data_IF_833317037583
#
_entry.id   IF_833317037583
#
_cell.length_a   1.000
_cell.length_b   1.000
_cell.length_c   1.000
_cell.angle_alpha   90.00
_cell.angle_beta   90.00
_cell.angle_gamma   90.00
#
_symmetry.space_group_name_H-M   'P 1'
#
loop_
_entity.id
_entity.type
_entity.pdbx_description
1 polymer ?
#
# COMPACT_ATOMS: atom_id res chain seq x y z
N UNK A 1 -12.52 1.19 -18.97
CA UNK A 1 -12.33 1.04 -17.04
C UNK A 1 -11.68 2.09 -16.47
N UNK A 2 -12.25 3.22 -15.90
CA UNK A 2 -11.95 4.04 -15.33
C UNK A 2 -10.81 3.58 -14.14
N UNK A 3 -9.30 3.50 -14.08
CA UNK A 3 -8.68 3.78 -13.25
C UNK A 3 -8.85 4.42 -12.13
N UNK A 4 -9.91 3.64 -11.13
CA UNK A 4 -10.24 4.11 -9.83
C UNK A 4 -8.66 4.67 -8.99
N UNK A 5 -8.83 6.00 -8.59
CA UNK A 5 -7.77 6.60 -7.41
C UNK A 5 -8.21 6.69 -6.55
N UNK A 6 -7.38 5.29 -6.54
CA UNK A 6 -7.12 4.93 -4.77
C UNK A 6 -6.51 6.27 -4.31
N UNK A 7 -7.11 6.59 -3.14
CA UNK A 7 -6.29 7.63 -2.08
C UNK A 7 -5.78 6.83 -0.65
N UNK A 8 -4.77 6.93 -0.14
CA UNK A 8 -4.05 6.25 0.69
C UNK A 8 -3.28 7.10 1.45
N UNK A 9 -2.92 6.87 2.94
CA UNK A 9 -1.43 7.95 3.67
C UNK A 9 -0.27 7.01 3.64
N UNK A 10 0.21 8.23 3.20
CA UNK A 10 2.24 8.35 2.96
C UNK A 10 2.90 6.85 3.18
N UNK A 11 2.04 6.22 4.22
CA UNK A 11 3.19 5.80 5.10
C UNK A 11 2.88 4.05 4.44
N UNK A 12 1.33 4.18 3.40
CA UNK A 12 0.89 2.81 2.40
C UNK A 12 1.64 2.83 1.24
N UNK A 13 1.88 1.35 1.20
CA UNK A 13 2.11 0.71 -0.36
C UNK A 13 1.80 -0.09 -0.72
N UNK A 14 1.17 0.46 -2.07
CA UNK A 14 0.23 -0.82 -2.76
C UNK A 14 1.55 -1.68 -3.90
N UNK A 15 1.83 -2.68 -3.65
CA UNK A 15 2.87 -3.70 -4.20
C UNK A 15 2.09 -4.83 -5.26
N UNK A 16 2.33 -4.70 -6.21
CA UNK A 16 1.59 -5.90 -6.87
C UNK A 16 2.78 -7.04 -7.12
N UNK A 17 2.83 -8.16 -7.33
CA UNK A 17 3.39 -9.25 -7.49
C UNK A 17 2.99 -9.99 -9.11
N UNK A 18 3.49 -10.04 -9.82
CA UNK A 18 3.47 -10.33 -11.36
C UNK A 18 4.67 -11.69 -11.34
N UNK A 19 4.41 -12.24 -12.22
CA UNK A 19 5.73 -13.55 -13.02
C UNK A 19 7.29 -12.58 -12.81
N UNK A 20 6.93 -11.22 -13.42
CA UNK A 20 8.32 -10.63 -13.43
C UNK A 20 9.09 -9.85 -11.88
N UNK A 21 8.32 -10.60 -10.81
CA UNK A 21 8.75 -9.71 -9.97
C UNK A 21 7.43 -8.99 -9.11
N UNK A 22 8.26 -8.38 -7.93
CA UNK A 22 7.44 -7.39 -7.10
C UNK A 22 7.52 -5.96 -7.78
N UNK A 23 6.42 -5.26 -7.87
CA UNK A 23 5.84 -3.93 -8.36
C UNK A 23 5.54 -3.00 -7.52
N UNK A 24 6.01 -1.58 -6.94
CA UNK A 24 6.14 -0.86 -5.69
C UNK A 24 5.01 -0.08 -7.26
N UNK A 25 3.61 -0.01 -6.86
CA UNK A 25 2.14 1.25 -7.88
C UNK A 25 2.90 2.59 -6.80
N UNK A 26 2.88 3.72 -7.88
CA UNK A 26 2.65 4.68 -7.46
C UNK A 26 1.65 5.09 -7.12
N UNK A 27 1.35 5.39 -5.19
CA UNK A 27 0.05 6.03 -5.39
C UNK A 27 -0.37 7.41 -5.99
N UNK A 28 -1.17 8.12 -6.28
CA UNK A 28 -1.39 9.52 -6.44
C UNK A 28 -1.31 9.81 -4.36
N UNK A 29 -0.19 10.83 -4.48
CA UNK A 29 -0.08 11.11 -2.80
C UNK A 29 -1.03 12.56 -2.97
N UNK A 30 -2.41 12.28 -1.65
CA UNK A 30 -3.21 13.21 -1.47
C UNK A 30 -2.83 14.50 -0.30
N UNK A 31 -1.91 14.51 0.91
CA UNK A 31 -0.97 15.29 1.92
C UNK A 31 0.40 14.73 1.73
N UNK A 32 1.15 15.98 1.64
CA UNK A 32 2.44 15.97 1.68
C UNK A 32 2.68 16.98 3.43
N UNK A 33 3.15 16.42 4.17
CA UNK A 33 3.24 16.97 5.61
C UNK A 33 4.28 17.21 5.97
N UNK A 34 5.31 17.05 5.22
CA UNK A 34 6.74 17.65 5.27
C UNK A 34 7.16 18.66 4.41
N UNK A 35 7.87 19.75 5.40
CA UNK A 35 8.08 21.14 4.63
C UNK A 35 9.87 20.78 3.92
N UNK A 36 10.06 19.38 4.20
CA UNK A 36 11.53 19.18 3.93
C UNK A 36 10.72 18.37 2.11
N UNK A 37 11.83 18.19 0.85
CA UNK A 37 11.79 17.47 -0.36
C UNK A 37 11.83 16.08 0.05
N UNK A 38 11.54 15.47 0.98
CA UNK A 38 11.55 14.05 1.25
C UNK A 38 11.36 13.47 -0.13
N UNK A 39 12.30 12.37 -0.75
CA UNK A 39 11.33 11.70 -1.57
C UNK A 39 10.93 9.80 -0.75
N UNK A 40 9.29 9.81 -0.81
CA UNK A 40 8.71 9.28 0.02
C UNK A 40 8.67 7.54 -0.82
N UNK A 41 9.56 7.82 -1.82
CA UNK A 41 10.43 6.44 -2.27
C UNK A 41 11.53 5.60 -0.77
N UNK A 42 12.11 6.68 -0.52
CA UNK A 42 13.21 6.25 0.90
C UNK A 42 12.77 5.74 2.15
N UNK A 43 12.24 4.53 1.65
CA UNK A 43 11.52 3.84 2.81
C UNK A 43 12.25 4.02 4.10
N UNK A 44 14.16 3.86 3.81
CA UNK A 44 14.77 3.75 5.14
C UNK A 44 15.03 5.20 5.77
N UNK A 45 15.33 6.00 5.42
CA UNK A 45 15.20 6.97 5.85
C UNK A 45 13.15 7.74 6.39
N UNK A 46 12.67 7.40 5.83
CA UNK A 46 10.89 7.51 6.20
C UNK A 46 11.04 6.44 7.55
N UNK A 47 11.26 5.20 7.75
CA UNK A 47 10.23 4.19 8.04
C UNK A 47 11.07 3.25 8.92
N UNK A 48 12.66 3.39 8.52
CA UNK A 48 14.16 2.55 9.32
C UNK A 48 13.82 0.88 8.30
N UNK A 49 13.36 0.82 6.98
CA UNK A 49 12.88 -0.56 6.43
C UNK A 49 13.18 -0.24 4.95
N UNK A 50 14.29 -1.38 4.53
CA UNK A 50 14.16 -1.19 2.98
C UNK A 50 13.24 -2.32 2.17
N UNK A 51 13.00 -1.55 1.52
CA UNK A 51 12.53 -2.48 -0.15
C UNK A 51 12.56 -3.78 -0.06
N UNK A 52 13.71 -4.45 0.58
CA UNK A 52 13.64 -5.95 0.00
C UNK A 52 13.01 -6.45 1.02
N UNK A 53 13.57 -5.69 2.56
CA UNK A 53 12.96 -6.45 3.76
C UNK A 53 11.05 -6.34 3.57
N UNK A 54 10.54 -5.26 2.85
CA UNK A 54 9.03 -5.15 2.33
C UNK A 54 8.72 -6.35 1.37
N UNK A 55 9.79 -6.53 0.54
CA UNK A 55 9.18 -7.53 -0.38
C UNK A 55 9.64 -9.12 0.37
N UNK A 56 10.44 -9.10 0.91
CA UNK A 56 10.67 -10.16 2.01
C UNK A 56 9.12 -11.03 3.01
N UNK A 57 8.51 -9.49 3.64
CA UNK A 57 7.54 -9.66 4.35
C UNK A 57 6.47 -10.02 3.47
N UNK A 58 6.50 -8.91 2.76
CA UNK A 58 5.24 -9.64 1.55
C UNK A 58 5.43 -11.14 0.79
N UNK A 59 6.14 -11.21 0.89
CA UNK A 59 6.40 -13.08 0.55
C UNK A 59 5.83 -13.74 1.43
N UNK A 60 6.06 -13.23 2.68
CA UNK A 60 5.64 -14.37 3.71
C UNK A 60 4.48 -14.39 3.89
N UNK A 61 3.44 -13.12 3.93
CA UNK A 61 2.13 -12.88 3.94
C UNK A 61 0.89 -14.32 3.09
N UNK A 62 1.49 -14.78 2.27
CA UNK A 62 0.57 -15.74 1.21
C UNK A 62 1.35 -16.42 0.52
N UNK A 63 2.72 -16.78 0.72
CA UNK A 63 3.62 -17.33 -0.28
C UNK A 63 4.26 -16.46 -0.95
N UNK A 64 4.31 -15.53 -1.29
CA UNK A 64 4.07 -14.82 -2.96
C UNK A 64 3.40 -14.77 -4.17
N UNK A 65 2.69 -14.78 -3.33
CA UNK A 65 1.14 -15.60 -4.47
C UNK A 65 0.73 -14.45 -5.17
N UNK A 66 0.71 -14.31 -6.55
CA UNK A 66 0.52 -13.19 -7.57
C UNK A 66 -1.09 -12.81 -7.39
N UNK A 67 -0.62 -10.93 -7.45
CA UNK A 67 -2.02 -10.40 -6.91
C UNK A 67 -1.20 -8.83 -6.31
N UNK A 68 -2.44 -8.20 -5.77
CA UNK A 68 -1.92 -6.97 -4.82
C UNK A 68 -1.74 -7.36 -3.49
N UNK A 69 -0.63 -6.44 -3.04
CA UNK A 69 -0.72 -6.62 -1.44
C UNK A 69 -0.45 -5.06 -1.03
N UNK A 70 -0.69 -4.85 0.60
CA UNK A 70 -0.44 -3.45 0.88
C UNK A 70 0.84 -3.65 2.10
N UNK A 71 1.43 -2.84 1.81
CA UNK A 71 2.52 -2.77 3.21
C UNK A 71 1.90 -1.21 4.15
N UNK A 72 1.48 -1.55 5.18
CA UNK A 72 1.78 -0.34 5.92
C UNK A 72 3.31 -0.25 6.86
N UNK A 73 3.94 0.64 6.34
CA UNK A 73 5.40 0.87 6.81
C UNK A 73 5.78 1.15 7.84
N UNK A 74 4.20 2.22 8.56
CA UNK A 74 4.40 2.65 9.68
C UNK A 74 4.27 1.70 11.05
N UNK A 75 3.81 0.94 10.83
CA UNK A 75 3.09 -0.65 11.88
C UNK A 75 3.64 -1.09 11.25
N UNK A 76 4.47 -1.34 10.18
CA UNK A 76 5.05 -2.65 9.92
C UNK A 76 4.39 -4.11 9.32
N UNK A 77 2.92 -3.92 9.17
CA UNK A 77 2.15 -4.82 8.58
C UNK A 77 1.69 -5.08 7.05
N UNK A 78 1.82 -5.87 6.82
CA UNK A 78 1.51 -6.48 5.29
C UNK A 78 0.42 -7.48 4.96
N UNK A 79 -0.66 -7.03 4.09
CA UNK A 79 -1.69 -7.80 3.71
C UNK A 79 -1.75 -8.43 1.88
N UNK A 80 -2.09 -9.49 1.71
CA UNK A 80 -2.74 -10.01 0.83
C UNK A 80 -4.30 -9.30 -0.04
N UNK A 81 -4.23 -8.64 -0.75
CA UNK A 81 -5.60 -8.15 -0.96
C UNK A 81 -6.19 -8.88 -1.64
N UNK A 82 -5.86 -9.59 -3.18
CA UNK A 82 -6.36 -10.62 -3.96
C UNK A 82 -5.74 -9.80 -5.75
N UNK A 83 -6.40 -10.51 -6.65
CA UNK A 83 -6.14 -10.44 -7.85
C UNK A 83 -6.55 -8.92 -8.59
N UNK A 84 -7.47 -8.11 -8.05
CA UNK A 84 -8.18 -6.76 -8.44
C UNK A 84 -7.85 -6.01 -7.99
N UNK A 85 -8.00 -4.55 -8.65
CA UNK A 85 -7.93 -3.63 -8.15
C UNK A 85 -8.76 -3.27 -7.11
N UNK A 86 -10.46 -3.25 -7.34
CA UNK A 86 -11.26 -3.23 -6.29
C UNK A 86 -11.02 -4.25 -4.61
N UNK A 87 -9.88 -5.12 -4.65
CA UNK A 87 -9.75 -6.18 -3.51
C UNK A 87 -8.45 -4.86 -2.37
N UNK A 88 -8.09 -4.01 -3.04
CA UNK A 88 -6.84 -3.10 -2.58
C UNK A 88 -8.07 -2.03 -1.78
N UNK A 89 -9.14 -1.63 -2.35
CA UNK A 89 -9.88 -0.76 -1.44
C UNK A 89 -10.55 -1.58 -0.69
N UNK A 90 -10.80 -2.64 -0.70
CA UNK A 90 -12.03 -3.15 0.15
C UNK A 90 -10.95 -3.67 1.49
N UNK A 91 -9.40 -4.04 1.24
CA UNK A 91 -8.48 -4.24 2.01
C UNK A 91 -8.54 -3.18 2.99
N UNK A 92 -8.52 -2.04 2.30
CA UNK A 92 -8.17 -0.37 2.67
C UNK A 92 -9.27 0.02 3.73
N UNK A 93 -10.53 -0.23 3.55
CA UNK A 93 -11.69 -0.15 4.24
C UNK A 93 -11.77 -1.07 5.63
N UNK A 94 -11.37 -1.81 5.32
CA UNK A 94 -11.05 -3.28 6.23
C UNK A 94 -9.80 -2.73 7.93
N UNK A 95 -8.94 -1.59 7.28
CA UNK A 95 -7.88 -1.16 8.14
C UNK A 95 -8.69 0.20 8.45
N UNK A 96 -10.29 0.58 8.28
CA UNK A 96 -10.04 1.82 8.50
C UNK A 96 -9.84 3.06 7.43
N UNK A 97 -9.27 2.54 6.21
CA UNK A 97 -8.51 3.23 5.83
C UNK A 97 -9.86 4.37 4.94
N UNK A 98 -10.25 5.55 4.04
CA UNK A 98 -11.05 5.51 3.17
C UNK A 98 -12.67 5.01 3.34
N UNK A 99 -13.06 5.17 4.37
CA UNK A 99 -13.92 4.90 4.78
C UNK A 99 -15.08 6.27 4.65
N UNK A 100 -16.29 6.29 4.24
CA UNK A 100 -17.35 6.75 3.83
C UNK A 100 -17.81 6.92 5.05
N UNK A 101 -17.43 8.13 5.80
CA UNK A 101 -18.40 8.35 7.11
C UNK A 101 -20.20 7.68 6.91
N UNK A 102 -20.43 7.08 8.40
CA UNK A 102 -22.09 6.60 7.53
C UNK A 102 -22.68 7.81 7.79
N UNK A 103 -23.95 8.22 6.77
CA UNK A 103 -24.69 9.35 6.75
C UNK A 103 -25.75 8.86 8.43
N UNK A 104 -25.42 9.45 8.90
CA UNK A 104 -26.72 9.05 10.40
C UNK A 104 -27.79 9.43 9.51
N UNK A 105 -28.57 8.39 10.18
CA UNK A 105 -30.14 8.22 9.73
C UNK A 105 -30.93 8.63 10.70
#
# INVERSE_FOLDING_TARGET
MSDSVIIYPDYIRVVERTSGGWLFKKGKMFYKRSPIAIDFQDFKLLYGISKQQVVTELFRVNGGKAGYYLADLRHKQYYYCGLKWEDIIITLQSLGIGQIDPIES
#
